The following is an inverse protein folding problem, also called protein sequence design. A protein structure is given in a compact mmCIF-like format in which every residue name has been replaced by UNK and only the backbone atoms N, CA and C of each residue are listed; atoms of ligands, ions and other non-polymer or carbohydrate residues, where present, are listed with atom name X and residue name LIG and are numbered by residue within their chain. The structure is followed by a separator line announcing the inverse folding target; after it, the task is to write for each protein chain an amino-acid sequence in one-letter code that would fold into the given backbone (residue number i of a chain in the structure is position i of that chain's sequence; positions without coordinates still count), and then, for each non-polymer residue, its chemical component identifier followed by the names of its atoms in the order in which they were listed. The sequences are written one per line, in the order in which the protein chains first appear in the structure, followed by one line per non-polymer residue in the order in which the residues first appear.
data_IF_681366792059
#
_entry.id   IF_681366792059
#
_cell.length_a   1.000
_cell.length_b   1.000
_cell.length_c   1.000
_cell.angle_alpha   90.00
_cell.angle_beta   90.00
_cell.angle_gamma   90.00
#
_symmetry.space_group_name_H-M   'P 1'
#
loop_
_entity.id
_entity.type
_entity.pdbx_description
1 polymer ?
#
# COMPACT_ATOMS: atom_id res chain seq x y z
N UNK A 1 32.63 -0.71 -15.30
CA UNK A 1 31.51 -0.78 -14.67
C UNK A 1 30.94 0.18 -13.66
N UNK A 2 31.82 -0.11 -12.03
CA UNK A 2 31.67 0.82 -11.27
C UNK A 2 30.88 2.42 -11.81
N UNK A 3 31.78 2.82 -12.70
CA UNK A 3 32.18 4.40 -12.59
C UNK A 3 30.34 4.62 -13.88
N UNK A 4 30.59 3.64 -14.22
CA UNK A 4 28.79 3.81 -15.26
C UNK A 4 27.77 3.65 -14.25
N UNK A 5 27.76 2.81 -13.39
CA UNK A 5 26.60 2.29 -12.56
C UNK A 5 26.55 3.67 -11.98
N UNK A 6 27.32 3.96 -11.25
CA UNK A 6 27.37 5.17 -10.81
C UNK A 6 27.09 6.58 -11.17
N UNK A 7 27.29 6.69 -12.75
CA UNK A 7 26.40 7.78 -13.79
C UNK A 7 25.50 7.45 -14.21
N UNK A 8 24.79 6.47 -13.84
CA UNK A 8 23.25 5.86 -14.34
C UNK A 8 22.59 6.23 -13.26
N UNK A 9 22.79 5.64 -11.65
CA UNK A 9 22.52 6.20 -10.54
C UNK A 9 21.71 7.48 -10.32
N UNK A 10 20.51 6.97 -11.01
CA UNK A 10 20.26 8.58 -11.03
C UNK A 10 19.48 8.82 -9.44
N UNK A 11 19.47 9.24 -8.10
CA UNK A 11 19.12 9.52 -7.14
C UNK A 11 19.84 8.63 -6.25
N UNK A 12 20.12 8.93 -4.90
CA UNK A 12 20.37 8.17 -3.27
C UNK A 12 19.65 7.00 -3.19
N UNK A 13 19.39 6.24 -2.10
CA UNK A 13 18.79 5.57 -1.65
C UNK A 13 17.48 6.41 -0.58
N UNK A 14 17.85 7.33 0.00
CA UNK A 14 17.20 7.65 0.47
C UNK A 14 16.34 8.59 0.43
N UNK A 15 16.27 9.13 -1.31
CA UNK A 15 15.98 10.03 -2.33
C UNK A 15 14.36 8.73 -2.34
N UNK A 16 14.89 7.79 -3.00
CA UNK A 16 14.16 6.62 -3.47
C UNK A 16 12.78 6.36 -2.73
N UNK A 17 13.66 5.87 -1.07
CA UNK A 17 13.05 5.78 -0.09
C UNK A 17 11.67 6.66 0.28
N UNK A 18 12.14 8.12 0.40
CA UNK A 18 11.36 9.19 0.80
C UNK A 18 10.12 9.03 -0.48
N UNK A 19 10.58 8.89 -1.82
CA UNK A 19 9.19 9.15 -2.75
C UNK A 19 8.37 7.78 -2.63
N UNK A 20 8.97 6.99 -2.36
CA UNK A 20 8.37 5.54 -2.41
C UNK A 20 7.26 5.22 -1.65
N UNK A 21 7.75 6.03 0.11
CA UNK A 21 6.91 6.41 1.27
C UNK A 21 5.79 7.65 0.50
N UNK A 22 6.08 8.58 -0.10
CA UNK A 22 5.31 9.64 -0.65
C UNK A 22 3.98 9.02 -1.22
N UNK A 23 4.38 8.41 -2.40
CA UNK A 23 3.53 7.79 -3.40
C UNK A 23 2.83 6.53 -2.66
N UNK A 24 3.23 5.80 -2.06
CA UNK A 24 2.64 4.82 -1.03
C UNK A 24 1.38 5.16 -0.43
N UNK A 25 1.89 6.73 0.36
CA UNK A 25 0.77 7.39 0.97
C UNK A 25 -0.40 7.45 0.15
N UNK A 26 0.21 8.41 -0.90
CA UNK A 26 -1.06 8.91 -1.71
C UNK A 26 -2.26 7.90 -2.37
N UNK A 27 -1.51 6.68 -2.74
CA UNK A 27 -2.04 5.59 -3.21
C UNK A 27 -2.74 5.03 -2.38
N UNK A 28 -2.83 5.14 -0.97
CA UNK A 28 -3.51 4.77 0.28
C UNK A 28 -4.73 5.66 0.71
N UNK A 29 -4.37 6.60 -0.24
CA UNK A 29 -5.71 8.13 0.34
C UNK A 29 -6.94 7.55 -0.54
N UNK A 30 -6.71 6.52 -1.65
CA UNK A 30 -7.49 5.63 -2.38
C UNK A 30 -8.30 4.69 -1.83
N UNK A 31 -7.88 3.90 -0.54
CA UNK A 31 -8.32 2.99 -0.15
C UNK A 31 -9.35 3.73 0.91
N UNK A 32 -8.54 4.75 1.39
CA UNK A 32 -9.31 5.07 2.62
C UNK A 32 -10.53 5.88 1.91
N UNK A 33 -10.65 6.96 0.91
CA UNK A 33 -11.58 7.25 0.21
C UNK A 33 -13.11 6.12 0.22
N UNK A 34 -12.33 4.66 -0.57
CA UNK A 34 -12.85 4.26 -0.50
C UNK A 34 -13.73 3.62 0.70
N UNK A 35 -13.01 3.07 1.74
CA UNK A 35 -13.63 3.17 3.28
C UNK A 35 -14.31 4.27 3.96
N UNK A 36 -14.02 5.40 3.76
CA UNK A 36 -15.35 6.12 3.83
C UNK A 36 -16.81 6.26 3.13
N UNK A 37 -16.81 5.98 1.68
CA UNK A 37 -17.97 5.84 1.01
C UNK A 37 -18.44 4.66 1.56
N UNK A 38 -17.47 3.43 1.86
CA UNK A 38 -18.21 2.35 2.50
C UNK A 38 -18.94 2.66 3.71
N UNK A 39 -18.67 3.22 4.73
CA UNK A 39 -19.25 3.41 5.78
C UNK A 39 -20.49 4.45 5.94
N UNK A 40 -20.51 5.13 4.53
CA UNK A 40 -21.72 5.81 4.46
C UNK A 40 -23.14 5.33 3.75
N UNK A 41 -22.98 3.96 3.40
CA UNK A 41 -23.49 3.24 2.07
C UNK A 41 -24.53 3.14 3.27
N UNK A 42 -25.76 2.79 2.39
CA UNK A 42 -27.50 2.83 2.85
C UNK A 42 -27.75 1.33 2.51
N UNK A 43 -27.06 0.93 1.92
CA UNK A 43 -27.22 -0.56 1.18
C UNK A 43 -25.90 -1.99 1.59
N UNK A 44 -26.46 -2.77 0.84
CA UNK A 44 -25.26 -3.95 1.29
C UNK A 44 -23.90 -3.12 0.32
N UNK A 45 -22.47 -3.61 0.33
CA UNK A 45 -21.82 -3.60 0.08
C UNK A 45 -21.87 -4.34 -1.29
N UNK A 46 -21.72 -3.21 -2.43
CA UNK A 46 -21.39 -3.43 -4.39
C UNK A 46 -19.81 -4.04 -4.21
N UNK A 47 -18.97 -4.26 -3.31
CA UNK A 47 -17.58 -4.60 -3.76
C UNK A 47 -17.15 -6.11 -4.08
N UNK A 48 -16.28 -6.60 -4.93
CA UNK A 48 -16.18 -7.96 -4.71
C UNK A 48 -15.30 -8.28 -3.80
N UNK A 49 -15.55 -9.25 -2.73
CA UNK A 49 -15.18 -9.84 -1.64
C UNK A 49 -13.85 -10.00 -2.50
N UNK A 50 -13.50 -11.06 -3.01
CA UNK A 50 -11.87 -11.55 -4.10
C UNK A 50 -11.22 -10.17 -3.91
N UNK A 51 -11.72 -9.37 -5.11
CA UNK A 51 -11.03 -8.15 -4.99
C UNK A 51 -10.25 -7.40 -3.38
N UNK A 52 -11.34 -7.25 -2.78
CA UNK A 52 -11.11 -6.57 -1.42
C UNK A 52 -9.97 -7.73 -0.86
N UNK A 53 -9.76 -8.72 -0.78
CA UNK A 53 -9.66 -10.06 -0.01
C UNK A 53 -8.14 -10.05 -0.64
N UNK A 54 -8.22 -10.48 -2.09
CA UNK A 54 -6.78 -10.24 -2.92
C UNK A 54 -5.94 -9.39 -2.31
N UNK A 55 -6.60 -8.23 -2.74
CA UNK A 55 -5.31 -6.84 -2.41
C UNK A 55 -4.99 -6.44 -0.59
N UNK A 56 -5.81 -7.22 -0.05
CA UNK A 56 -5.45 -7.82 1.33
C UNK A 56 -4.13 -8.17 1.48
N UNK A 57 -3.86 -9.53 0.47
CA UNK A 57 -2.97 -10.63 0.69
C UNK A 57 -1.71 -9.98 -0.40
N UNK A 58 -1.77 -9.25 -1.50
CA UNK A 58 -1.24 -8.63 -1.50
C UNK A 58 -0.19 -7.77 -0.81
N UNK A 59 -0.97 -6.71 0.07
CA UNK A 59 -0.64 -5.71 0.75
C UNK A 59 0.36 -6.19 1.65
N UNK A 60 -0.18 -7.77 2.48
CA UNK A 60 0.62 -8.45 3.08
C UNK A 60 2.16 -9.14 3.14
N UNK A 61 1.50 -9.54 1.70
CA UNK A 61 3.31 -10.25 1.10
C UNK A 61 3.73 -8.67 0.99
N UNK A 62 3.84 -7.73 0.60
CA UNK A 62 4.76 -6.72 0.57
C UNK A 62 5.08 -6.13 1.47
N UNK A 63 4.15 -6.38 2.83
CA UNK A 63 5.09 -5.77 3.94
C UNK A 63 6.20 -6.31 4.60
N UNK A 64 5.82 -7.98 4.81
CA UNK A 64 6.38 -8.88 4.74
C UNK A 64 7.67 -9.04 3.98
N UNK A 65 7.80 -8.79 2.55
CA UNK A 65 8.79 -8.75 1.64
C UNK A 65 9.85 -6.90 2.17
N UNK A 66 9.19 -6.10 2.44
CA UNK A 66 9.66 -4.43 2.92
C UNK A 66 10.35 -5.11 4.23
N UNK A 67 9.95 -5.62 5.31
CA UNK A 67 11.27 -6.37 6.28
C UNK A 67 11.74 -7.12 6.30
N UNK A 68 11.69 -8.20 5.60
CA UNK A 68 12.75 -9.03 5.02
C UNK A 68 14.08 -8.62 4.37
N UNK A 69 13.80 -7.36 3.68
CA UNK A 69 15.04 -6.88 3.04
C UNK A 69 15.10 -5.19 3.47
N UNK A 70 14.40 -4.83 4.69
CA UNK A 70 14.60 -3.72 5.34
C UNK A 70 14.25 -2.42 4.55
N UNK A 71 13.45 -2.18 3.48
CA UNK A 71 12.83 -1.81 2.78
C UNK A 71 12.17 -0.39 3.53
N UNK A 72 12.38 0.88 4.57
CA UNK A 72 11.57 1.70 4.76
C UNK A 72 9.94 1.83 3.97
N UNK A 73 10.34 2.46 2.80
CA UNK A 73 9.32 2.98 1.80
C UNK A 73 8.00 1.87 1.68
N UNK A 74 8.50 0.27 1.52
CA UNK A 74 7.72 -0.56 0.63
C UNK A 74 7.17 -0.88 2.31
N UNK A 75 7.78 -1.08 3.48
CA UNK A 75 7.38 -1.21 5.25
C UNK A 75 5.89 -0.07 5.15
N UNK A 76 6.34 0.90 5.29
CA UNK A 76 5.70 1.72 5.69
C UNK A 76 4.07 2.19 4.59
N UNK A 77 4.43 1.84 3.32
CA UNK A 77 3.20 2.26 2.82
C UNK A 77 2.22 1.14 2.65
N UNK A 78 3.16 -0.25 2.91
CA UNK A 78 2.16 -1.43 2.48
C UNK A 78 1.49 -1.95 3.76
N UNK A 79 1.84 -1.27 5.31
CA UNK A 79 1.23 -1.07 6.57
C UNK A 79 0.27 -0.54 6.75
N UNK A 80 -0.02 0.74 6.02
CA UNK A 80 -0.81 1.44 6.06
C UNK A 80 -1.89 0.79 5.03
N UNK A 81 -1.77 0.69 3.75
CA UNK A 81 -2.63 0.26 2.95
C UNK A 81 -3.53 -1.44 3.63
N UNK A 82 -2.29 -1.89 4.40
CA UNK A 82 -3.02 -3.18 4.87
C UNK A 82 -3.63 -2.80 6.13
N UNK A 83 -3.37 -2.25 6.54
CA UNK A 83 -4.23 -1.83 7.98
C UNK A 83 -5.94 -1.07 6.89
N UNK A 84 -5.80 -0.40 6.41
CA UNK A 84 -7.31 0.48 5.60
C UNK A 84 -7.64 -0.64 4.94
N UNK A 85 -7.25 -1.68 4.29
CA UNK A 85 -7.79 -2.98 3.21
C UNK A 85 -8.58 -3.85 4.19
N UNK A 86 -7.92 -4.31 5.34
CA UNK A 86 -8.21 -5.18 6.51
C UNK A 86 -9.98 -4.12 6.71
N UNK A 87 -9.58 -2.86 7.00
CA UNK A 87 -10.52 -2.52 7.91
C UNK A 87 -11.62 -2.50 7.00
N UNK A 88 -11.89 -2.17 5.33
CA UNK A 88 -12.17 -1.90 4.22
C UNK A 88 -12.93 -3.49 4.35
N UNK A 89 -12.72 -4.63 4.37
CA UNK A 89 -12.49 -5.85 4.45
C UNK A 89 -13.86 -6.33 5.11
N UNK A 90 -13.33 -5.70 6.78
CA UNK A 90 -14.49 -5.87 7.75
C UNK A 90 -15.79 -5.14 7.68
N UNK A 91 -15.78 -4.10 7.20
CA UNK A 91 -16.70 -3.11 6.77
C UNK A 91 -18.07 -3.44 5.62
N UNK A 92 -17.45 -4.33 4.57
CA UNK A 92 -18.35 -4.42 3.66
C UNK A 92 -18.36 -6.17 3.84
N UNK A 93 -18.64 -6.58 5.12
CA UNK A 93 -18.73 -8.05 5.68
C UNK A 93 -20.79 -7.84 6.85
N UNK A 94 -20.09 -6.29 7.21
CA UNK A 94 -21.12 -5.78 8.66
C UNK A 94 -22.42 -5.26 7.63
#
# INVERSE_FOLDING_TARGET
MKKLINALQVGSDKQWDFAGTLFGLIASAAILSQLVSEFQRENESSLSFAFVFGFLLVYAFWFFYGLRFKRPAIIIANFIALSLQLTLLVVILI
#
